data_IF_423969002965
#
_entry.id   IF_423969002965
#
_cell.length_a   1.000
_cell.length_b   1.000
_cell.length_c   1.000
_cell.angle_alpha   90.00
_cell.angle_beta   90.00
_cell.angle_gamma   90.00
#
_symmetry.space_group_name_H-M   'P 1'
#
loop_
_entity.id
_entity.type
_entity.pdbx_description
1 polymer ?
#
# COMPACT_ATOMS: atom_id res chain seq x y z
N UNK A 1 14.18 -7.50 -5.59
CA UNK A 1 13.40 -6.26 -4.98
C UNK A 1 12.15 -6.02 -5.64
N UNK A 2 11.09 -6.33 -5.02
CA UNK A 2 9.71 -5.94 -5.72
C UNK A 2 9.42 -4.81 -5.29
N UNK A 3 8.18 -3.76 -6.27
CA UNK A 3 7.65 -3.27 -5.45
C UNK A 3 6.35 -3.23 -5.89
N UNK A 4 5.13 -2.86 -4.74
CA UNK A 4 3.91 -2.78 -4.61
C UNK A 4 3.17 -2.08 -5.01
N UNK A 5 2.49 -1.85 -6.02
CA UNK A 5 2.14 -0.14 -6.68
C UNK A 5 0.84 -0.41 -6.92
N UNK A 6 -0.45 0.85 -6.88
CA UNK A 6 -1.29 1.18 -7.58
C UNK A 6 -2.18 2.23 -6.59
N UNK A 7 -3.64 1.35 -6.83
CA UNK A 7 -4.31 2.53 -6.19
C UNK A 7 -5.69 1.64 -5.51
N UNK A 8 -6.57 2.29 -4.71
CA UNK A 8 -8.45 1.83 -3.96
C UNK A 8 -8.81 2.86 -4.04
N UNK A 9 -10.27 2.28 -4.67
CA UNK A 9 -10.93 3.74 -4.70
C UNK A 9 -12.16 3.11 -3.57
N UNK A 10 -12.97 4.46 -2.61
CA UNK A 10 -13.46 4.62 -1.72
C UNK A 10 -14.77 5.53 -1.56
N UNK A 11 -15.63 5.39 -1.30
CA UNK A 11 -16.10 6.63 -0.87
C UNK A 11 -15.68 8.06 -0.59
N UNK A 12 -15.69 8.67 -1.21
CA UNK A 12 -14.99 10.10 -1.00
C UNK A 12 -15.15 10.49 0.44
N UNK A 13 -16.30 10.67 0.62
CA UNK A 13 -16.74 10.64 2.23
C UNK A 13 -15.86 10.01 3.40
N UNK A 14 -15.70 8.57 2.79
CA UNK A 14 -15.27 7.76 3.89
C UNK A 14 -13.64 7.57 3.37
N UNK A 15 -13.24 8.18 2.41
CA UNK A 15 -11.49 8.32 2.18
C UNK A 15 -10.48 8.42 3.84
N UNK A 16 -11.03 9.84 4.09
CA UNK A 16 -10.32 9.93 5.94
C UNK A 16 -10.59 9.07 6.62
N UNK A 17 -11.58 8.67 6.81
CA UNK A 17 -11.22 7.58 7.96
C UNK A 17 -11.21 6.22 7.34
N UNK A 18 -10.65 5.77 6.19
CA UNK A 18 -10.08 4.67 5.67
C UNK A 18 -8.37 4.96 6.16
N UNK A 19 -8.32 6.45 5.54
CA UNK A 19 -6.67 6.45 5.78
C UNK A 19 -6.08 6.44 7.16
N UNK A 20 -6.69 7.10 8.03
CA UNK A 20 -6.87 6.98 10.00
C UNK A 20 -6.82 5.78 10.01
N UNK A 21 -7.49 4.88 9.64
CA UNK A 21 -6.98 2.84 10.08
C UNK A 21 -6.24 2.65 9.24
N UNK A 22 -5.22 3.44 8.72
CA UNK A 22 -3.92 2.52 7.90
C UNK A 22 -2.60 2.87 8.69
N UNK A 23 -3.38 3.96 9.60
CA UNK A 23 -1.58 4.26 10.23
C UNK A 23 -1.08 3.28 10.82
N UNK A 24 -1.53 2.22 11.37
CA UNK A 24 -1.40 1.41 12.11
C UNK A 24 -0.31 0.60 11.41
N UNK A 25 -0.69 -0.18 10.03
CA UNK A 25 -0.47 -1.39 9.37
C UNK A 25 0.97 -0.09 8.46
N UNK A 26 0.74 0.72 8.52
CA UNK A 26 1.66 1.71 7.82
C UNK A 26 2.99 1.50 8.89
N UNK A 27 3.22 2.08 9.82
CA UNK A 27 4.00 2.23 11.37
C UNK A 27 4.74 0.31 11.45
N UNK A 28 3.82 -0.45 11.04
CA UNK A 28 4.31 -1.53 11.26
C UNK A 28 5.13 -2.02 10.14
N UNK A 29 4.33 -1.96 8.80
CA UNK A 29 5.24 -2.14 7.50
C UNK A 29 6.54 -1.36 7.56
N UNK A 30 6.80 -0.53 7.70
CA UNK A 30 8.23 0.22 8.08
C UNK A 30 8.84 -0.53 8.46
N UNK A 31 8.91 -1.21 10.08
CA UNK A 31 9.87 -1.70 11.03
C UNK A 31 9.71 -3.23 10.37
N UNK A 32 9.07 -4.11 9.28
CA UNK A 32 9.08 -5.03 8.92
C UNK A 32 9.92 -5.11 8.25
N UNK A 33 11.15 -6.41 8.25
CA UNK A 33 12.19 -6.64 7.49
C UNK A 33 11.86 -6.71 6.49
N UNK A 34 12.89 -6.15 5.26
CA UNK A 34 12.92 -5.96 3.94
C UNK A 34 11.95 -4.61 3.82
N UNK A 35 11.79 -4.13 4.75
CA UNK A 35 10.38 -2.64 3.89
C UNK A 35 11.39 -1.95 3.58
N UNK A 36 11.70 -1.33 2.30
CA UNK A 36 12.33 -0.29 2.08
C UNK A 36 11.14 1.18 1.92
N UNK A 37 10.64 0.91 1.54
CA UNK A 37 9.30 1.91 1.23
C UNK A 37 8.46 1.29 1.96
N UNK A 38 7.17 2.05 2.39
CA UNK A 38 5.73 1.67 2.67
C UNK A 38 5.07 2.94 2.73
N UNK A 39 4.21 3.01 1.95
CA UNK A 39 3.29 4.48 1.61
C UNK A 39 1.67 4.33 1.36
N UNK A 40 0.92 4.64 1.88
CA UNK A 40 -0.39 5.02 1.78
C UNK A 40 -1.28 6.41 1.62
N UNK A 41 -1.39 6.64 0.28
CA UNK A 41 -1.76 8.42 0.57
C UNK A 41 -3.01 8.65 -0.26
N UNK A 42 -3.36 9.77 0.08
CA UNK A 42 -4.88 10.22 -0.98
C UNK A 42 -4.55 10.86 -2.13
N UNK A 43 -4.71 10.44 -3.24
CA UNK A 43 -4.81 11.33 -4.31
C UNK A 43 -4.67 12.54 -4.14
N UNK A 44 -4.31 13.24 -5.08
CA UNK A 44 -3.65 14.74 -5.15
C UNK A 44 -5.47 15.22 -5.74
N UNK A 45 -5.88 14.46 -6.48
CA UNK A 45 -7.13 15.19 -7.58
C UNK A 45 -8.21 14.08 -7.46
N UNK A 46 -8.22 12.92 -7.08
CA UNK A 46 -9.58 12.24 -6.86
C UNK A 46 -9.81 11.87 -5.68
N UNK A 47 -10.93 12.93 -4.97
CA UNK A 47 -11.41 12.41 -3.78
C UNK A 47 -11.81 10.97 -3.56
N UNK A 48 -11.91 9.85 -3.96
CA UNK A 48 -12.05 8.75 -3.88
C UNK A 48 -11.10 7.64 -4.18
N UNK A 49 -9.86 8.18 -4.65
CA UNK A 49 -8.70 7.48 -4.65
C UNK A 49 -7.75 7.36 -3.74
N UNK A 50 -7.13 6.15 -3.45
CA UNK A 50 -5.90 6.37 -2.47
C UNK A 50 -4.64 5.31 -2.93
N UNK A 51 -3.55 6.28 -2.96
CA UNK A 51 -2.45 5.52 -4.10
C UNK A 51 -1.61 4.71 -2.82
N UNK A 52 -1.13 3.45 -3.49
CA UNK A 52 -0.37 2.41 -2.20
C UNK A 52 1.12 2.68 -3.26
N UNK A 53 1.90 2.35 -2.50
CA UNK A 53 3.29 2.40 -2.60
C UNK A 53 4.55 1.54 -1.68
N UNK A 54 4.68 0.28 -2.05
CA UNK A 54 5.76 -0.50 -1.00
C UNK A 54 7.12 -0.96 -2.19
N UNK A 55 8.23 -0.96 -0.90
CA UNK A 55 9.24 -1.63 -2.34
C UNK A 55 9.45 -2.47 -0.94
N UNK A 56 9.78 -3.84 -0.99
CA UNK A 56 10.40 -4.57 -0.11
C UNK A 56 11.73 -5.17 -1.14
N UNK A 57 12.86 -5.45 -0.15
CA UNK A 57 14.33 -6.35 -0.85
C UNK A 57 13.56 -7.51 -1.39
N UNK A 58 12.47 -8.24 -1.20
CA UNK A 58 12.18 -10.06 -1.74
C UNK A 58 10.59 -9.66 -1.62
N UNK A 59 10.11 -10.94 -2.66
CA UNK A 59 9.10 -11.36 -2.73
C UNK A 59 8.46 -11.85 -1.26
N UNK A 60 9.40 -12.62 -0.54
CA UNK A 60 9.11 -13.41 0.61
C UNK A 60 8.94 -12.59 1.94
N UNK A 61 9.86 -11.11 1.68
CA UNK A 61 9.50 -10.43 3.01
C UNK A 61 8.06 -9.63 2.88
N UNK A 62 7.71 -9.36 1.46
CA UNK A 62 6.06 -8.98 1.00
C UNK A 62 4.89 -9.69 1.44
N UNK A 63 5.12 -11.45 1.01
CA UNK A 63 4.37 -11.61 2.07
C UNK A 63 4.33 -12.29 3.58
N UNK A 64 5.35 -12.30 3.77
CA UNK A 64 5.23 -11.91 5.34
C UNK A 64 5.07 -11.12 6.30
N UNK A 65 4.69 -10.06 5.55
CA UNK A 65 4.48 -8.57 6.26
C UNK A 65 3.06 -9.00 6.07
N UNK A 66 2.15 -9.17 4.59
CA UNK A 66 1.02 -9.40 4.06
C UNK A 66 -0.08 -10.41 4.78
N UNK A 67 0.60 -11.46 4.84
CA UNK A 67 0.44 -13.08 5.78
C UNK A 67 -1.09 -12.87 6.34
N UNK A 68 -1.23 -11.72 7.12
CA UNK A 68 -2.64 -11.86 7.93
C UNK A 68 -3.87 -10.90 6.87
N UNK A 69 -3.54 -10.53 6.09
CA UNK A 69 -4.11 -9.74 5.13
C UNK A 69 -5.03 -8.85 5.77
N UNK A 70 -5.60 -7.12 5.14
CA UNK A 70 -6.46 -6.55 5.85
C UNK A 70 -7.47 -7.13 6.87
N UNK A 71 -8.22 -6.06 7.61
CA UNK A 71 -9.14 -6.17 8.28
C UNK A 71 -10.46 -6.39 7.46
N UNK A 72 -11.78 -6.64 7.94
CA UNK A 72 -12.73 -6.73 7.07
C UNK A 72 -13.72 -5.29 6.78
N UNK A 73 -13.86 -4.29 7.80
CA UNK A 73 -14.03 -3.28 7.48
C UNK A 73 -13.07 -2.80 6.42
N UNK A 74 -11.98 -3.05 6.45
CA UNK A 74 -11.11 -2.15 5.32
C UNK A 74 -11.33 -2.80 3.87
N UNK A 75 -11.48 -4.25 3.86
CA UNK A 75 -11.84 -5.10 2.92
C UNK A 75 -13.43 -4.27 2.55
N UNK A 76 -14.39 -4.10 2.94
CA UNK A 76 -15.64 -4.05 2.89
C UNK A 76 -15.92 -2.63 2.16
N UNK A 77 -14.87 -1.58 2.88
CA UNK A 77 -14.61 -0.12 2.37
C UNK A 77 -14.40 0.10 0.65
N UNK A 78 -13.46 -0.99 0.63
CA UNK A 78 -12.65 -0.68 -0.73
C UNK A 78 -14.04 -0.95 -2.06
N UNK A 79 -14.21 -0.33 -3.13
CA UNK A 79 -15.26 -0.56 -4.01
C UNK A 79 -14.30 -0.86 -5.17
N UNK A 80 -13.50 -0.66 -5.69
CA UNK A 80 -12.42 -1.15 -6.36
C UNK A 80 -10.71 -1.46 -6.20
N UNK A 81 -9.83 -2.05 -6.97
CA UNK A 81 -8.56 -2.00 -6.70
C UNK A 81 -7.86 -2.00 -7.79
N UNK A 82 -6.64 -1.24 -7.86
CA UNK A 82 -5.86 -2.11 -9.02
C UNK A 82 -4.56 -1.70 -8.15
N UNK A 83 -3.88 -2.83 -7.78
CA UNK A 83 -2.58 -3.29 -7.08
C UNK A 83 -1.84 -4.04 -7.67
N UNK A 84 -0.60 -3.85 -7.84
CA UNK A 84 0.16 -4.88 -8.41
C UNK A 84 1.70 -5.14 -8.34
N UNK A 85 2.12 -6.31 -7.82
CA UNK A 85 3.51 -6.19 -8.01
C UNK A 85 4.49 -6.33 -8.67
N UNK A 86 5.74 -5.69 -8.95
CA UNK A 86 6.02 -5.24 -9.78
C UNK A 86 7.69 -6.34 -9.68
N UNK A 87 8.05 -7.30 -10.06
CA UNK A 87 9.86 -7.46 -10.40
C UNK A 87 10.76 -6.62 -10.71
N UNK A 88 11.82 -6.11 -9.71
CA UNK A 88 12.96 -4.87 -10.50
C UNK A 88 14.02 -5.55 -10.75
N UNK A 89 14.17 -5.59 -12.18
CA UNK A 89 15.44 -5.97 -12.36
C UNK A 89 16.66 -4.97 -12.59
N UNK A 90 16.69 -3.91 -12.64
CA UNK A 90 16.99 -2.86 -12.05
C UNK A 90 16.92 -1.39 -11.59
N UNK A 91 17.27 -0.30 -11.12
CA UNK A 91 17.38 0.79 -10.86
C UNK A 91 18.33 1.40 -11.25
N UNK A 92 17.82 2.88 -11.55
CA UNK A 92 18.57 3.86 -12.13
C UNK A 92 18.26 5.55 -11.06
N UNK A 93 19.12 5.58 -10.41
CA UNK A 93 18.37 6.57 -9.67
C UNK A 93 18.65 8.27 -10.20
N UNK A 94 17.25 9.06 -9.95
CA UNK A 94 17.52 10.25 -10.54
C UNK A 94 18.00 11.15 -9.41
N UNK A 95 18.15 10.86 -8.46
CA UNK A 95 18.63 12.15 -7.45
C UNK A 95 19.87 11.50 -6.68
#
# INVERSE_FOLDING_TARGET
>A
MVIVAGHLMVEASRRQAYLDGCVGVVEQARRAPGCAEFSISADLLDPGRIVVLERWASRADAEAFRGSGPSQDQVEAVRSSAVAEYDVADVRPLT
#
